data_IF_299204546124
#
_entry.id   IF_299204546124
#
_cell.length_a   1.000
_cell.length_b   1.000
_cell.length_c   1.000
_cell.angle_alpha   90.00
_cell.angle_beta   90.00
_cell.angle_gamma   90.00
#
_symmetry.space_group_name_H-M   'P 1'
#
loop_
_entity.id
_entity.type
_entity.pdbx_description
1 polymer ?
#
# COMPACT_ATOMS: atom_id res chain seq x y z
N UNK A 1 7.49 19.32 -19.21
CA UNK A 1 6.92 19.65 -18.27
C UNK A 1 5.24 19.96 -18.09
N UNK A 2 4.79 19.09 -17.38
CA UNK A 2 3.09 18.84 -17.25
C UNK A 2 2.33 20.27 -16.55
N UNK A 3 1.47 20.76 -16.98
CA UNK A 3 0.50 21.63 -16.86
C UNK A 3 0.07 21.33 -15.12
N UNK A 4 0.17 22.56 -14.67
CA UNK A 4 -0.09 22.51 -12.59
C UNK A 4 -1.77 21.51 -12.45
N UNK A 5 -2.02 21.23 -13.46
CA UNK A 5 -3.61 20.32 -13.17
C UNK A 5 -3.79 18.99 -13.46
N UNK A 6 -2.39 18.97 -14.80
CA UNK A 6 -2.32 17.59 -15.68
C UNK A 6 -1.54 16.75 -14.17
N UNK A 7 -0.24 17.40 -13.44
CA UNK A 7 0.26 16.98 -12.72
C UNK A 7 -0.65 16.62 -11.23
N UNK A 8 -1.39 17.82 -10.81
CA UNK A 8 -2.45 17.31 -9.98
C UNK A 8 -2.97 16.23 -9.46
N UNK A 9 -3.29 15.80 -10.92
CA UNK A 9 -4.04 14.67 -11.68
C UNK A 9 -3.26 13.50 -12.00
N UNK A 10 -1.95 13.54 -11.82
CA UNK A 10 -1.17 12.01 -11.84
C UNK A 10 -0.91 11.86 -10.41
N UNK A 11 -0.44 12.82 -9.66
CA UNK A 11 -0.44 12.59 -8.45
C UNK A 11 -1.54 12.00 -7.30
N UNK A 12 -2.65 12.57 -7.41
CA UNK A 12 -4.03 12.05 -6.69
C UNK A 12 -4.39 10.53 -8.11
N UNK A 13 -3.79 10.08 -9.14
CA UNK A 13 -4.40 8.86 -9.82
C UNK A 13 -3.34 7.93 -9.50
N UNK A 14 -2.16 7.87 -8.95
CA UNK A 14 -0.77 7.49 -8.82
C UNK A 14 -0.10 7.28 -7.44
N UNK A 15 0.28 8.49 -7.10
CA UNK A 15 1.15 8.35 -5.88
C UNK A 15 -0.01 8.63 -4.31
N UNK A 16 -0.91 9.25 -4.53
CA UNK A 16 -1.89 9.20 -3.46
C UNK A 16 -2.57 8.13 -3.31
N UNK A 17 -3.02 6.98 -3.94
CA UNK A 17 -3.83 5.94 -3.51
C UNK A 17 -3.10 4.86 -2.92
N UNK A 18 -1.66 5.02 -3.50
CA UNK A 18 -0.30 3.97 -3.14
C UNK A 18 0.07 4.77 -1.93
N UNK A 19 0.07 5.64 -2.05
CA UNK A 19 1.15 6.66 -0.67
C UNK A 19 1.46 5.59 0.40
N UNK A 20 0.41 4.34 0.88
CA UNK A 20 0.83 3.73 2.35
C UNK A 20 1.62 2.56 2.31
N UNK A 21 1.49 2.25 1.12
CA UNK A 21 3.05 1.58 0.54
C UNK A 21 4.13 1.70 0.92
N UNK A 22 4.33 2.59 0.95
CA UNK A 22 5.73 3.83 1.10
C UNK A 22 5.44 4.22 3.08
N UNK A 23 4.90 4.43 3.15
CA UNK A 23 4.20 5.05 4.70
C UNK A 23 4.62 3.56 5.74
N UNK A 24 4.00 2.40 5.39
CA UNK A 24 4.92 1.20 5.83
C UNK A 24 5.99 0.77 5.64
N UNK A 25 6.73 0.68 4.30
CA UNK A 25 8.14 1.26 4.51
C UNK A 25 8.58 1.99 5.36
N UNK A 26 8.38 3.01 5.07
CA UNK A 26 9.24 4.04 6.04
C UNK A 26 9.10 3.71 7.65
N UNK A 27 8.11 3.15 8.13
CA UNK A 27 7.46 2.59 9.76
C UNK A 27 9.01 2.02 10.16
N UNK A 28 9.42 1.48 9.77
CA UNK A 28 10.46 0.21 9.70
C UNK A 28 12.17 1.35 10.31
N UNK A 29 11.81 2.33 9.78
CA UNK A 29 12.89 3.23 10.76
C UNK A 29 12.11 4.57 11.59
N UNK A 30 12.67 3.84 12.74
CA UNK A 30 12.08 5.06 13.91
C UNK A 30 12.38 5.99 14.16
N UNK A 31 13.69 6.82 13.55
CA UNK A 31 14.35 7.95 14.00
C UNK A 31 14.27 8.93 12.94
N UNK A 32 12.96 8.63 11.92
CA UNK A 32 12.16 9.71 11.04
C UNK A 32 10.83 9.61 11.27
N UNK A 33 10.15 11.13 11.41
CA UNK A 33 8.34 10.98 11.03
C UNK A 33 8.63 10.60 9.78
N UNK A 34 7.39 9.75 9.30
CA UNK A 34 7.09 9.53 8.03
C UNK A 34 6.59 10.33 7.40
N UNK A 35 5.91 11.42 8.11
CA UNK A 35 4.87 12.69 7.29
C UNK A 35 6.18 13.42 6.80
N UNK A 36 7.09 14.10 7.47
CA UNK A 36 8.15 14.61 6.98
C UNK A 36 8.79 14.23 5.50
N UNK A 37 9.41 13.08 5.59
CA UNK A 37 9.72 12.23 4.38
C UNK A 37 8.99 12.26 3.92
N UNK A 38 7.51 12.12 3.02
CA UNK A 38 6.49 12.09 2.55
C UNK A 38 6.33 13.41 1.89
N UNK A 39 6.73 14.60 2.95
CA UNK A 39 6.21 16.03 1.94
C UNK A 39 7.41 16.43 1.70
N UNK A 40 8.73 16.27 1.95
CA UNK A 40 9.96 16.52 1.27
C UNK A 40 9.86 15.39 -0.24
N UNK A 41 9.16 14.20 -0.38
CA UNK A 41 9.38 13.91 -1.65
C UNK A 41 8.42 14.42 -2.54
N UNK A 42 6.85 14.77 -1.89
CA UNK A 42 5.82 15.94 -2.86
C UNK A 42 6.48 16.71 -3.50
N UNK A 43 7.65 17.68 -3.14
CA UNK A 43 8.06 18.96 -3.45
C UNK A 43 9.11 18.52 -4.03
N UNK A 44 9.61 17.50 -4.53
CA UNK A 44 10.99 16.89 -4.95
C UNK A 44 9.93 16.27 -6.44
N UNK A 45 8.87 16.10 -6.11
CA UNK A 45 7.63 15.24 -7.72
C UNK A 45 7.12 16.65 -8.07
N UNK A 46 6.42 17.67 -7.37
CA UNK A 46 6.18 18.48 -7.74
C UNK A 46 7.48 19.88 -8.53
N UNK A 47 8.16 19.18 -8.72
CA UNK A 47 9.70 20.23 -9.64
C UNK A 47 9.73 18.71 -11.15
N UNK A 48 9.53 17.50 -10.70
CA UNK A 48 10.13 16.76 -11.23
C UNK A 48 9.32 16.63 -12.53
N UNK A 49 9.90 15.91 -13.61
CA UNK A 49 9.33 15.88 -14.83
C UNK A 49 8.74 14.99 -14.96
N UNK A 50 8.12 14.25 -14.80
CA UNK A 50 6.95 12.54 -14.52
C UNK A 50 6.66 12.12 -16.10
N UNK A 51 6.67 12.86 -16.87
CA UNK A 51 5.86 12.70 -18.70
C UNK A 51 6.19 11.04 -18.75
N UNK A 52 7.68 10.61 -18.49
CA UNK A 52 8.33 9.51 -19.07
C UNK A 52 8.33 8.61 -17.86
N UNK A 53 7.60 8.89 -17.01
CA UNK A 53 7.70 7.32 -15.57
C UNK A 53 6.58 6.47 -16.00
N UNK A 54 7.41 5.68 -16.06
CA UNK A 54 6.82 4.51 -15.97
C UNK A 54 6.02 3.36 -14.97
N UNK A 55 7.00 4.00 -13.69
CA UNK A 55 6.77 3.36 -12.31
C UNK A 55 6.86 4.21 -11.54
N UNK A 56 5.26 5.42 -11.26
CA UNK A 56 4.83 6.21 -10.25
C UNK A 56 4.94 6.09 -9.40
N UNK A 57 4.82 4.39 -8.92
CA UNK A 57 4.97 4.11 -7.31
C UNK A 57 6.76 4.08 -6.76
N UNK A 58 7.33 3.23 -7.29
CA UNK A 58 8.77 2.72 -7.08
C UNK A 58 9.65 4.17 -7.42
N UNK A 59 8.93 4.94 -8.34
CA UNK A 59 9.83 6.25 -8.60
C UNK A 59 9.81 6.81 -7.33
N UNK A 60 8.10 7.47 -6.39
CA UNK A 60 7.98 8.03 -5.37
C UNK A 60 8.79 7.37 -4.07
N UNK A 61 8.84 5.82 -4.12
CA UNK A 61 9.64 4.91 -3.13
C UNK A 61 11.14 5.26 -3.34
N UNK A 62 11.81 5.73 -4.82
CA UNK A 62 13.55 5.91 -4.39
C UNK A 62 13.65 6.98 -4.37
N UNK A 63 12.73 8.30 -4.57
CA UNK A 63 12.48 9.44 -3.61
C UNK A 63 12.90 9.58 -2.46
N UNK A 64 11.46 8.90 -1.46
CA UNK A 64 11.60 8.72 -0.35
C UNK A 64 13.06 7.72 0.48
N UNK A 65 13.71 6.46 -0.22
CA UNK A 65 14.85 6.36 0.13
C UNK A 65 15.89 6.58 -0.21
N UNK A 66 15.88 7.54 -1.20
CA UNK A 66 17.05 8.49 -1.18
C UNK A 66 17.19 9.75 0.17
N UNK A 67 16.05 10.35 0.35
CA UNK A 67 15.52 11.05 1.43
C UNK A 67 16.18 10.70 2.69
N UNK A 68 15.63 9.51 3.28
CA UNK A 68 15.89 8.47 4.11
C UNK A 68 17.55 8.55 4.62
N UNK A 69 18.62 7.87 3.57
CA UNK A 69 19.71 7.82 3.20
C UNK A 69 20.00 9.01 3.52
N UNK A 70 19.71 10.32 2.84
CA UNK A 70 20.10 11.56 2.69
C UNK A 70 20.29 12.07 4.56
N UNK A 71 19.14 11.86 5.33
CA UNK A 71 18.74 12.55 6.36
C UNK A 71 19.67 11.51 7.54
N UNK A 72 20.31 10.08 7.01
CA UNK A 72 21.00 9.39 7.72
C UNK A 72 22.54 10.03 7.87
N UNK A 73 22.76 10.32 6.60
CA UNK A 73 24.48 10.80 5.92
C UNK A 73 24.52 12.30 6.53
N UNK A 74 23.71 13.46 6.59
CA UNK A 74 23.65 14.03 7.41
C UNK A 74 23.46 14.51 9.05
N UNK A 75 22.90 13.72 9.79
CA UNK A 75 23.11 13.30 11.07
C UNK A 75 24.22 12.44 11.78
N UNK A 76 25.18 12.10 11.00
CA UNK A 76 26.39 11.50 11.54
C UNK A 76 26.37 10.44 12.44
N UNK A 77 24.67 9.92 12.27
CA UNK A 77 24.67 8.65 12.97
C UNK A 77 24.66 7.60 12.58
N UNK A 78 25.78 6.96 11.93
CA UNK A 78 25.78 5.32 11.46
C UNK A 78 26.77 4.45 12.07
N UNK A 79 25.81 3.63 12.74
CA UNK A 79 26.19 2.21 12.78
C UNK A 79 25.91 2.06 11.41
N UNK A 80 27.14 1.27 10.53
CA UNK A 80 27.21 0.84 9.13
C UNK A 80 26.33 -0.32 8.96
N UNK A 81 25.61 -0.70 9.58
CA UNK A 81 24.48 -1.83 9.56
C UNK A 81 23.43 -1.59 9.06
N UNK A 82 22.89 -0.04 9.64
CA UNK A 82 21.35 0.52 9.10
C UNK A 82 21.61 0.85 7.72
N UNK A 83 22.63 1.37 6.97
CA UNK A 83 22.70 1.84 5.36
C UNK A 83 22.94 0.62 4.64
N UNK A 84 23.67 -0.48 5.06
CA UNK A 84 23.66 -1.82 4.46
C UNK A 84 22.29 -2.17 4.03
N UNK A 85 21.67 -2.88 5.19
CA UNK A 85 19.77 -2.93 4.91
C UNK A 85 19.33 -2.33 3.92
N UNK A 86 19.03 -0.63 4.04
CA UNK A 86 18.91 0.20 3.06
C UNK A 86 19.00 0.21 1.64
N UNK A 87 20.47 -0.05 1.43
CA UNK A 87 21.25 -0.93 0.04
C UNK A 87 20.37 -1.62 -0.46
N UNK A 88 20.12 -3.04 0.12
CA UNK A 88 19.37 -4.02 -0.37
C UNK A 88 18.06 -3.79 0.14
N UNK A 89 17.19 -3.19 0.00
CA UNK A 89 16.01 -2.68 0.19
C UNK A 89 15.01 -1.83 -0.96
N UNK A 90 15.47 -3.36 -2.21
CA UNK A 90 15.07 -2.68 -3.38
C UNK A 90 13.23 -3.49 -3.44
N UNK A 91 12.47 -1.96 -3.05
CA UNK A 91 10.94 -2.30 -3.19
C UNK A 91 11.00 -2.50 -5.19
N UNK A 92 10.85 -3.58 -5.02
CA UNK A 92 11.06 -4.63 -6.43
C UNK A 92 10.25 -3.78 -7.68
N UNK A 93 10.69 -3.37 -8.07
CA UNK A 93 10.42 -2.56 -10.18
C UNK A 93 8.38 -3.67 -9.93
N UNK A 94 7.80 -3.20 -9.31
CA UNK A 94 6.44 -3.69 -9.70
C UNK A 94 5.91 -2.84 -10.32
N UNK A 95 6.13 -1.96 -11.65
CA UNK A 95 4.81 -1.30 -12.07
C UNK A 95 3.70 -2.10 -12.15
N UNK A 96 2.91 -1.79 -11.49
CA UNK A 96 1.77 -2.78 -11.44
C UNK A 96 1.22 -3.07 -13.02
N UNK A 97 1.66 -4.10 -14.00
CA UNK A 97 1.13 -4.61 -14.87
C UNK A 97 -0.62 -4.28 -14.79
N UNK A 98 -1.16 -4.18 -16.06
CA UNK A 98 -2.52 -3.77 -16.29
C UNK A 98 -3.09 -5.09 -15.85
N UNK A 99 -2.44 -5.73 -15.83
CA UNK A 99 -2.69 -7.44 -14.42
C UNK A 99 -2.87 -7.33 -13.54
N UNK A 100 -1.91 -6.31 -12.99
CA UNK A 100 -1.87 -6.33 -11.39
C UNK A 100 -2.19 -5.17 -10.99
N UNK A 101 -2.70 -4.20 -11.93
CA UNK A 101 -4.08 -3.05 -11.68
C UNK A 101 -5.56 -3.67 -11.33
N UNK A 102 -5.60 -4.60 -12.75
CA UNK A 102 -6.81 -5.46 -12.37
C UNK A 102 -6.80 -6.41 -11.14
N UNK A 103 -5.45 -7.29 -10.79
CA UNK A 103 -5.34 -8.05 -9.76
C UNK A 103 -5.87 -7.36 -8.05
N UNK A 104 -5.01 -5.66 -7.99
CA UNK A 104 -5.20 -4.99 -6.97
C UNK A 104 -6.92 -4.44 -7.30
N UNK A 105 -7.62 -4.36 -7.94
CA UNK A 105 -8.82 -3.99 -7.83
C UNK A 105 -9.66 -5.48 -7.84
N UNK A 106 -9.52 -6.41 -8.30
CA UNK A 106 -10.35 -7.45 -7.65
C UNK A 106 -9.60 -7.52 -6.26
N UNK A 107 -8.62 -7.23 -5.97
CA UNK A 107 -8.20 -7.31 -4.17
C UNK A 107 -8.77 -7.16 -3.15
N UNK A 108 -9.12 -5.22 -3.97
CA UNK A 108 -10.17 -4.46 -3.42
C UNK A 108 -11.65 -4.97 -3.11
N UNK A 109 -11.92 -5.57 -4.37
CA UNK A 109 -13.44 -5.69 -4.27
C UNK A 109 -13.51 -7.18 -3.55
N UNK A 110 -12.88 -7.74 -3.35
CA UNK A 110 -12.58 -9.26 -2.54
C UNK A 110 -13.00 -8.81 -1.27
N UNK A 111 -11.75 -8.04 -0.70
CA UNK A 111 -12.17 -7.11 0.61
C UNK A 111 -13.42 -6.74 0.99
N UNK A 112 -13.71 -5.81 0.37
CA UNK A 112 -14.88 -5.23 0.42
C UNK A 112 -16.08 -6.32 0.36
N UNK A 113 -16.41 -7.40 -0.02
CA UNK A 113 -16.86 -8.21 -0.25
C UNK A 113 -16.78 -9.20 1.23
N UNK A 114 -15.86 -9.13 1.86
CA UNK A 114 -15.82 -9.82 3.04
C UNK A 114 -16.13 -8.88 3.70
N UNK A 115 -15.65 -7.55 3.94
CA UNK A 115 -16.01 -6.59 4.80
C UNK A 115 -17.44 -6.53 5.24
N UNK A 116 -18.82 -6.68 4.10
CA UNK A 116 -20.02 -6.36 3.80
C UNK A 116 -20.67 -7.85 4.30
N UNK A 117 -20.27 -8.69 4.45
CA UNK A 117 -20.02 -10.54 4.93
C UNK A 117 -19.57 -10.44 6.66
N UNK A 118 -19.05 -9.12 7.15
CA UNK A 118 -18.76 -9.53 8.15
C UNK A 118 -19.83 -8.77 9.53
N UNK A 119 -20.20 -10.02 10.53
CA UNK A 119 -20.74 -9.49 11.17
C UNK A 119 -21.51 -7.72 11.84
N UNK A 120 -21.88 -7.07 11.66
CA UNK A 120 -22.94 -5.37 11.75
C UNK A 120 -21.50 -4.76 12.85
N UNK A 121 -21.83 -5.49 13.49
CA UNK A 121 -20.98 -4.96 15.06
C UNK A 121 -19.51 -5.16 14.94
N UNK A 122 -18.72 -5.96 14.36
CA UNK A 122 -17.40 -6.34 14.06
C UNK A 122 -16.65 -5.77 12.41
N UNK A 123 -17.91 -5.28 11.59
CA UNK A 123 -17.77 -4.76 10.61
C UNK A 123 -17.61 -2.64 11.07
N UNK A 124 -18.52 -2.95 11.76
CA UNK A 124 -18.00 -1.03 12.25
C UNK A 124 -17.10 -0.75 13.03
N UNK A 125 -16.73 -1.61 13.58
CA UNK A 125 -15.37 -1.63 14.83
C UNK A 125 -14.08 -1.69 13.68
N UNK A 126 -13.99 -2.23 12.63
CA UNK A 126 -13.01 -2.06 11.84
C UNK A 126 -13.10 -1.52 11.06
N UNK A 127 -14.12 -0.81 10.50
CA UNK A 127 -13.62 0.46 9.16
C UNK A 127 -13.67 2.01 10.52
N UNK A 128 -14.26 1.82 11.94
CA UNK A 128 -13.92 2.67 12.64
C UNK A 128 -12.53 2.87 12.92
N UNK A 129 -12.23 1.90 13.00
CA UNK A 129 -10.23 1.45 13.90
C UNK A 129 -9.55 1.47 12.51
N UNK A 130 -9.60 0.82 11.55
CA UNK A 130 -8.46 0.35 10.47
C UNK A 130 -8.70 0.86 9.08
N UNK A 131 -10.09 1.76 8.76
CA UNK A 131 -10.30 2.30 7.71
C UNK A 131 -10.13 4.35 8.00
N UNK A 132 -10.99 4.57 8.91
CA UNK A 132 -11.38 5.91 9.32
C UNK A 132 -9.75 6.31 10.37
N UNK A 133 -9.48 5.28 10.96
CA UNK A 133 -8.29 5.65 11.82
C UNK A 133 -8.15 6.58 13.43
N UNK A 134 -9.77 5.63 13.72
CA UNK A 134 -10.12 6.48 15.27
C UNK A 134 -9.10 5.74 16.36
N UNK A 135 -9.38 5.92 17.54
CA UNK A 135 -8.90 5.34 18.83
C UNK A 135 -9.84 4.45 19.19
N UNK A 136 -9.02 3.15 20.00
CA UNK A 136 -9.76 2.39 20.39
C UNK A 136 -10.77 3.17 21.39
N UNK A 137 -10.56 3.84 22.39
CA UNK A 137 -11.23 5.02 22.97
C UNK A 137 -12.57 5.62 22.76
N UNK A 138 -11.90 5.51 21.23
CA UNK A 138 -13.04 7.02 20.66
C UNK A 138 -14.19 5.63 20.11
N UNK A 139 -13.64 4.94 19.42
CA UNK A 139 -14.63 3.52 18.95
C UNK A 139 -15.64 3.27 19.75
N UNK A 140 -14.86 3.01 21.27
CA UNK A 140 -15.69 2.69 22.44
C UNK A 140 -16.79 3.94 22.82
N UNK A 141 -16.53 4.94 23.06
CA UNK A 141 -17.33 6.09 23.40
C UNK A 141 -18.46 6.16 22.59
N UNK A 142 -18.12 6.00 21.38
CA UNK A 142 -19.05 6.48 20.09
C UNK A 142 -19.63 5.18 20.21
N UNK A 143 -19.84 3.95 20.48
CA UNK A 143 -20.52 2.81 20.42
C UNK A 143 -21.39 2.34 21.82
N UNK A 144 -21.31 3.37 22.97
CA UNK A 144 -21.49 2.91 24.32
C UNK A 144 -21.06 2.24 24.80
N UNK A 145 -19.93 1.49 24.31
CA UNK A 145 -19.41 -0.07 25.00
C UNK A 145 -17.80 0.09 25.16
N UNK A 146 -17.48 -0.73 26.28
CA UNK A 146 -16.03 -1.01 27.04
C UNK A 146 -15.06 -1.30 25.68
N UNK A 147 -14.02 -0.31 26.12
CA UNK A 147 -12.79 -0.55 25.11
C UNK A 147 -12.23 -1.94 25.11
N UNK A 148 -12.36 -3.19 26.02
CA UNK A 148 -12.25 -4.13 25.78
C UNK A 148 -13.15 -5.10 25.08
N UNK A 149 -14.46 -4.46 24.84
CA UNK A 149 -15.45 -5.07 23.97
C UNK A 149 -15.39 -4.75 22.29
N UNK A 150 -14.59 -3.60 22.07
CA UNK A 150 -13.66 -3.32 21.00
C UNK A 150 -12.82 -3.72 20.26
N UNK A 151 -11.96 -3.91 21.08
CA UNK A 151 -10.74 -4.74 20.94
C UNK A 151 -10.85 -6.29 20.63
N UNK A 152 -12.22 -7.38 20.85
CA UNK A 152 -12.47 -8.36 20.81
C UNK A 152 -13.32 -8.64 19.56
N UNK A 153 -14.47 -7.33 19.19
CA UNK A 153 -14.83 -7.19 18.08
C UNK A 153 -13.67 -6.92 16.71
N UNK A 154 -13.55 -6.04 16.95
CA UNK A 154 -12.02 -6.50 15.91
C UNK A 154 -11.13 -7.19 15.46
N UNK A 155 -10.97 -7.71 16.56
CA UNK A 155 -9.95 -9.38 16.34
C UNK A 155 -10.93 -10.19 16.09
N UNK A 156 -12.04 -10.32 15.92
CA UNK A 156 -13.04 -11.35 15.71
C UNK A 156 -13.11 -10.65 13.98
N UNK A 157 -13.18 -10.01 13.46
CA UNK A 157 -12.93 -9.08 12.53
C UNK A 157 -12.00 -9.56 11.37
N UNK A 158 -10.57 -9.31 12.23
CA UNK A 158 -9.21 -10.04 11.52
C UNK A 158 -9.38 -11.28 11.05
N UNK A 159 -9.92 -12.26 12.07
CA UNK A 159 -9.59 -13.72 12.05
C UNK A 159 -10.68 -14.17 10.84
N UNK A 160 -12.13 -13.25 10.99
CA UNK A 160 -12.67 -13.74 9.81
C UNK A 160 -12.47 -12.93 8.70
N UNK A 161 -11.54 -11.80 8.34
CA UNK A 161 -11.23 -11.88 7.21
C UNK A 161 -9.37 -12.36 6.75
N UNK A 162 -9.00 -13.10 7.63
CA UNK A 162 -8.01 -13.90 7.72
C UNK A 162 -8.48 -15.35 6.81
N UNK A 163 -9.63 -15.90 7.65
CA UNK A 163 -10.38 -17.21 6.94
C UNK A 163 -10.46 -16.86 5.71
N UNK A 164 -11.06 -15.71 5.02
CA UNK A 164 -11.80 -15.72 3.81
C UNK A 164 -10.55 -15.69 2.79
N UNK A 165 -9.37 -15.05 3.12
CA UNK A 165 -8.07 -14.76 2.54
C UNK A 165 -7.54 -16.26 2.26
N UNK A 166 -8.10 -17.19 3.40
CA UNK A 166 -7.04 -18.95 3.73
C UNK A 166 -8.42 -19.68 2.30
N UNK A 167 -9.61 -19.37 2.56
CA UNK A 167 -9.93 -19.61 1.60
C UNK A 167 -10.02 -19.81 -0.01
N UNK A 168 -9.81 -18.15 -0.39
CA UNK A 168 -9.10 -17.82 -1.53
C UNK A 168 -8.30 -18.60 -2.56
N UNK A 169 -6.81 -18.90 -1.52
CA UNK A 169 -6.12 -19.56 -1.95
C UNK A 169 -6.09 -21.01 -2.23
N UNK A 170 -6.41 -21.59 -1.38
CA UNK A 170 -7.44 -23.04 -1.62
C UNK A 170 -8.62 -23.53 -2.67
N UNK A 171 -9.24 -22.12 -3.65
CA UNK A 171 -9.95 -22.40 -4.85
C UNK A 171 -8.70 -22.44 -6.28
N UNK A 172 -9.00 -23.74 -7.03
CA UNK A 172 -8.10 -24.02 -7.55
C UNK A 172 -8.14 -22.50 -8.73
N UNK A 173 -7.25 -22.30 -9.51
CA UNK A 173 -7.03 -21.10 -10.44
C UNK A 173 -7.11 -22.01 -11.29
N UNK A 174 -7.98 -22.28 -12.02
CA UNK A 174 -8.67 -22.55 -13.55
C UNK A 174 -8.33 -21.66 -14.92
N UNK A 175 -7.81 -21.29 -14.70
CA UNK A 175 -6.97 -20.32 -16.16
C UNK A 175 -6.47 -21.42 -17.40
N UNK A 176 -7.25 -21.39 -18.23
CA UNK A 176 -7.82 -21.77 -19.34
C UNK A 176 -6.12 -20.78 -19.94
N UNK A 177 -5.66 -22.20 -20.22
CA UNK A 177 -4.32 -21.79 -21.30
C UNK A 177 -4.55 -22.11 -22.85
N UNK A 178 -5.21 -21.32 -23.49
CA UNK A 178 -6.12 -21.14 -25.01
C UNK A 178 -5.26 -20.22 -25.76
N UNK A 179 -4.62 -20.46 -27.22
CA UNK A 179 -4.82 -20.02 -28.12
C UNK A 179 -2.63 -19.96 -27.98
N UNK A 180 -2.09 -20.46 -29.35
CA UNK A 180 -2.51 -21.32 -30.30
C UNK A 180 -1.00 -21.85 -31.32
N UNK A 181 -1.09 -23.01 -31.37
CA UNK A 181 0.03 -23.51 -31.59
C UNK A 181 -0.36 -22.96 -33.35
N UNK A 182 0.59 -21.95 -33.64
CA UNK A 182 0.91 -21.27 -35.36
C UNK A 182 1.62 -22.74 -35.76
N UNK A 183 0.96 -23.73 -36.49
CA UNK A 183 1.47 -24.46 -37.42
C UNK A 183 2.60 -23.69 -39.04
N UNK A 184 3.83 -24.09 -38.99
CA UNK A 184 4.27 -23.40 -40.44
C UNK A 184 5.14 -24.40 -40.53
N UNK A 185 4.64 -25.64 -41.78
CA UNK A 185 5.31 -26.24 -42.13
C UNK A 185 6.15 -26.03 -43.05
N UNK A 186 7.04 -26.80 -43.28
CA UNK A 186 8.14 -27.21 -44.53
C UNK A 186 6.91 -27.48 -45.39
N UNK A 187 8.03 -26.77 -46.68
CA UNK A 187 7.82 -27.45 -48.07
C UNK A 187 8.88 -26.58 -48.74
#
# INVERSE_FOLDING_TARGET
>A
MLENTERSHWLASYILPNEHIVRSWLARFPDFEADDIIQEAYVILSEADVTNVTNPVGYFHTICRNLVIRHYKKAQVVSVTAIADLQHDILIDQTPSAEDITTARAELRFLEDIIKQLPENCRYVFIDRKINGHTQKDCAKKLGISERSVEKRLARALVLISKFYGQREKAPQNTQTGLTRGNKRLS
#
